data_IF_639658874666
#
_entry.id   IF_639658874666
#
_cell.length_a   1.000
_cell.length_b   1.000
_cell.length_c   1.000
_cell.angle_alpha   90.00
_cell.angle_beta   90.00
_cell.angle_gamma   90.00
#
_symmetry.space_group_name_H-M   'P 1'
#
loop_
_entity.id
_entity.type
_entity.pdbx_description
1 polymer ?
#
# COMPACT_ATOMS: atom_id res chain seq x y z
N UNK A 1 16.67 8.39 3.44
CA UNK A 1 15.52 8.98 4.62
C UNK A 1 14.75 7.48 3.71
N UNK A 2 13.86 6.93 4.74
CA UNK A 2 12.70 5.60 4.35
C UNK A 2 11.91 6.52 5.74
N UNK A 3 10.48 6.37 4.88
CA UNK A 3 9.18 7.04 5.84
C UNK A 3 8.40 5.18 5.70
N UNK A 4 8.11 5.15 7.23
CA UNK A 4 7.34 4.30 7.62
C UNK A 4 5.88 4.81 8.29
N UNK A 5 4.75 3.82 7.55
CA UNK A 5 3.51 4.38 8.33
C UNK A 5 2.83 3.12 8.51
N UNK A 6 2.34 2.96 9.92
CA UNK A 6 1.34 1.82 10.30
C UNK A 6 -0.25 2.07 10.49
N UNK A 7 -0.93 2.07 9.59
CA UNK A 7 -2.80 2.06 10.12
C UNK A 7 -2.65 3.28 9.81
N UNK A 8 -3.42 4.13 10.65
CA UNK A 8 -3.56 5.53 10.74
C UNK A 8 -2.25 6.77 10.21
N UNK A 9 -1.57 5.84 10.56
CA UNK A 9 0.00 6.97 9.85
C UNK A 9 0.15 6.51 8.82
N UNK A 10 -0.21 6.04 7.91
CA UNK A 10 0.12 5.98 6.76
C UNK A 10 -0.35 7.37 6.05
N UNK A 11 -1.50 7.92 6.60
CA UNK A 11 -2.22 9.01 5.96
C UNK A 11 -1.05 10.48 6.46
N UNK A 12 -0.26 10.84 7.38
CA UNK A 12 0.79 11.78 7.22
C UNK A 12 2.14 10.96 6.40
N UNK A 13 2.37 9.56 6.55
CA UNK A 13 3.58 9.29 5.81
C UNK A 13 3.21 9.61 4.32
N UNK A 14 2.03 8.95 3.85
CA UNK A 14 1.90 9.55 1.66
C UNK A 14 1.69 11.04 1.81
N UNK A 15 1.27 11.45 2.57
CA UNK A 15 1.32 13.35 2.68
C UNK A 15 2.80 13.92 2.67
N UNK A 16 3.74 13.26 3.18
CA UNK A 16 5.04 13.78 3.04
C UNK A 16 5.42 13.14 2.10
N UNK A 17 5.11 12.09 1.71
CA UNK A 17 6.14 11.01 0.68
C UNK A 17 5.53 11.60 -0.99
N UNK A 18 4.70 12.22 -0.93
CA UNK A 18 3.99 12.69 -2.11
C UNK A 18 4.55 14.17 -2.25
N UNK A 19 5.14 14.62 -1.01
CA UNK A 19 6.01 15.88 -1.35
C UNK A 19 7.47 16.18 -1.42
N UNK A 20 8.20 15.53 -1.08
CA UNK A 20 9.37 15.11 -0.41
C UNK A 20 10.22 14.74 -1.65
N UNK A 21 11.21 15.13 -2.66
CA UNK A 21 11.75 14.57 -3.92
C UNK A 21 13.02 13.99 -3.32
N UNK A 22 13.71 13.10 -2.54
CA UNK A 22 14.48 12.61 -1.92
C UNK A 22 14.56 11.67 -1.10
N UNK A 23 13.33 11.06 -1.13
CA UNK A 23 13.27 9.53 -0.30
C UNK A 23 13.82 8.77 -0.74
N UNK A 24 14.03 7.64 -0.21
CA UNK A 24 15.01 6.07 -0.44
C UNK A 24 13.51 5.20 -0.52
N UNK A 25 12.60 5.09 0.06
CA UNK A 25 11.74 4.00 -0.05
C UNK A 25 10.39 4.64 1.04
N UNK A 26 8.88 4.20 0.78
CA UNK A 26 8.02 4.42 1.64
C UNK A 26 8.00 2.91 1.84
N UNK A 27 7.58 2.78 3.54
CA UNK A 27 7.14 1.02 4.09
C UNK A 27 5.95 1.68 4.77
N UNK A 28 4.73 0.60 3.95
CA UNK A 28 2.98 0.76 4.74
C UNK A 28 2.95 -0.39 5.05
N UNK A 29 2.61 0.17 6.61
CA UNK A 29 2.26 -1.61 7.01
C UNK A 29 0.33 -1.31 7.42
N UNK A 30 -0.18 -2.00 7.68
CA UNK A 30 -1.85 -2.25 7.46
C UNK A 30 -2.25 -0.76 6.98
N UNK A 31 -1.97 -0.26 5.93
CA UNK A 31 -2.40 1.08 5.75
C UNK A 31 -4.05 1.17 5.07
N UNK A 32 -4.31 2.71 5.19
CA UNK A 32 -5.71 2.75 4.85
C UNK A 32 -6.18 3.26 3.58
N UNK A 33 -6.93 3.13 2.96
CA UNK A 33 -7.05 4.01 1.82
C UNK A 33 -7.48 5.49 1.75
N UNK A 34 -8.48 5.30 2.79
CA UNK A 34 -8.89 7.05 3.78
C UNK A 34 -9.72 7.04 4.56
N UNK A 35 -10.05 7.64 5.43
CA UNK A 35 -10.91 7.61 6.88
C UNK A 35 -12.35 6.96 6.90
N UNK A 36 -12.72 7.38 5.64
CA UNK A 36 -13.83 7.03 5.39
C UNK A 36 -13.98 5.28 5.03
N UNK A 37 -13.53 5.39 4.17
CA UNK A 37 -13.19 3.63 3.54
C UNK A 37 -12.94 2.51 4.53
N UNK A 38 -12.39 3.16 5.69
CA UNK A 38 -12.07 2.23 6.91
C UNK A 38 -13.47 2.16 7.72
N UNK A 39 -14.28 2.67 7.68
CA UNK A 39 -15.41 2.89 8.69
C UNK A 39 -16.76 2.04 7.50
N UNK A 40 -16.70 2.29 6.39
CA UNK A 40 -17.87 1.91 5.37
C UNK A 40 -16.98 1.78 3.64
N UNK A 41 -17.42 0.56 2.86
CA UNK A 41 -16.93 0.84 1.72
C UNK A 41 -17.17 1.40 0.51
N UNK A 42 -16.80 2.91 0.79
CA UNK A 42 -17.46 3.65 -0.27
C UNK A 42 -16.16 3.50 -1.69
N UNK A 43 -16.97 3.96 -2.79
CA UNK A 43 -16.21 3.77 -3.77
C UNK A 43 -15.33 5.48 -4.28
N UNK A 44 -16.37 6.03 -3.85
CA UNK A 44 -15.85 7.47 -3.70
C UNK A 44 -15.21 8.46 -2.94
N UNK A 45 -14.14 9.28 -3.44
CA UNK A 45 -13.30 10.03 -2.15
C UNK A 45 -14.38 11.48 -1.71
N UNK A 46 -14.69 11.48 -0.77
CA UNK A 46 -15.32 12.71 -0.52
C UNK A 46 -14.51 13.92 0.08
N UNK A 47 -15.29 15.50 0.26
CA UNK A 47 -14.28 16.68 0.24
C UNK A 47 -13.92 16.36 1.50
N UNK A 48 -14.78 16.25 2.42
CA UNK A 48 -14.42 15.79 4.19
C UNK A 48 -13.79 14.58 4.44
N UNK A 49 -13.50 14.00 3.51
CA UNK A 49 -12.86 12.16 3.16
C UNK A 49 -10.94 13.20 4.30
N UNK A 50 -10.75 12.36 5.30
CA UNK A 50 -9.35 12.68 5.90
C UNK A 50 -8.49 11.10 4.85
N UNK A 51 -6.86 12.00 5.34
CA UNK A 51 -5.98 10.62 4.79
C UNK A 51 -6.54 9.69 3.26
N UNK A 52 -6.61 10.52 2.30
CA UNK A 52 -6.76 10.16 0.70
C UNK A 52 -5.53 10.12 0.29
N UNK A 53 -5.42 8.51 0.80
CA UNK A 53 -4.01 8.22 0.69
C UNK A 53 -4.13 7.05 -1.26
N UNK A 54 -5.30 6.85 -1.47
CA UNK A 54 -5.69 6.67 -2.63
C UNK A 54 -5.76 7.74 -4.11
N UNK A 55 -5.67 8.66 -3.33
CA UNK A 55 -5.13 9.77 -4.16
C UNK A 55 -3.91 10.43 -4.59
N UNK A 56 -3.00 10.19 -3.24
CA UNK A 56 -1.80 10.48 -3.07
C UNK A 56 -0.43 9.33 -3.24
N UNK A 57 -1.04 8.01 -3.19
CA UNK A 57 -0.02 7.30 -3.63
C UNK A 57 0.42 7.18 -5.29
N UNK A 58 0.06 7.54 -6.06
CA UNK A 58 0.11 7.64 -7.60
C UNK A 58 0.98 9.06 -7.46
N UNK A 59 1.25 9.90 -6.41
CA UNK A 59 2.05 10.90 -6.44
C UNK A 59 3.20 10.72 -5.96
N UNK A 60 3.48 9.54 -5.41
CA UNK A 60 4.79 9.26 -4.63
C UNK A 60 6.17 8.74 -5.84
N UNK A 61 7.12 9.46 -5.76
CA UNK A 61 7.59 8.84 -7.02
C UNK A 61 9.16 8.04 -6.23
N UNK A 62 9.19 7.35 -5.13
CA UNK A 62 9.89 6.33 -4.95
C UNK A 62 9.64 5.26 -4.27
N UNK A 63 10.35 4.24 -4.88
CA UNK A 63 9.82 2.66 -3.95
C UNK A 63 8.84 2.05 -2.72
N UNK A 64 7.51 2.09 -3.09
CA UNK A 64 7.09 1.63 -1.95
C UNK A 64 6.59 0.41 -1.59
N UNK A 65 7.43 0.14 -0.53
CA UNK A 65 6.63 -1.44 0.38
C UNK A 65 5.62 -1.14 0.79
N UNK A 66 4.03 -2.11 0.48
CA UNK A 66 2.84 -2.47 1.66
C UNK A 66 3.08 -3.82 2.31
N UNK A 67 2.60 -3.75 3.28
CA UNK A 67 2.96 -4.72 4.20
C UNK A 67 1.07 -4.85 5.00
N UNK A 68 0.45 -6.38 5.06
CA UNK A 68 -0.89 -6.11 4.99
C UNK A 68 -1.56 -7.93 5.63
N UNK A 69 -1.80 -7.81 6.80
CA UNK A 69 -2.29 -8.88 7.42
C UNK A 69 -3.66 -9.42 6.21
N UNK A 70 -3.82 -10.61 5.82
CA UNK A 70 -4.68 -11.18 5.02
C UNK A 70 -6.15 -11.61 5.63
N UNK A 71 -5.74 -11.81 7.02
CA UNK A 71 -6.84 -11.89 8.66
C UNK A 71 -7.18 -10.74 8.71
N UNK A 72 -6.58 -9.10 9.01
CA UNK A 72 -7.02 -8.40 9.71
C UNK A 72 -8.03 -7.40 9.55
N UNK A 73 -8.92 -8.17 10.85
CA UNK A 73 -10.42 -7.38 10.99
C UNK A 73 -10.43 -5.83 10.85
N UNK A 74 -9.76 -5.49 11.42
CA UNK A 74 -9.80 -3.90 11.61
C UNK A 74 -9.37 -2.75 10.68
N UNK A 75 -8.50 -3.16 9.51
CA UNK A 75 -8.26 -2.33 8.14
C UNK A 75 -8.44 -3.60 6.90
N UNK A 76 -9.40 -4.03 6.44
CA UNK A 76 -9.51 -4.92 5.19
C UNK A 76 -8.31 -5.03 4.29
N UNK A 77 -7.86 -6.15 3.95
CA UNK A 77 -6.44 -6.49 2.60
C UNK A 77 -6.94 -5.36 1.67
N UNK A 78 -8.21 -5.39 1.68
CA UNK A 78 -8.13 -4.56 -0.09
C UNK A 78 -7.68 -3.29 -0.10
N UNK A 79 -7.26 -2.03 1.06
CA UNK A 79 -7.00 -1.57 1.78
C UNK A 79 -5.31 -1.64 0.81
N UNK A 80 -4.59 -2.14 1.36
CA UNK A 80 -3.35 -2.69 0.95
C UNK A 80 -2.92 -3.25 -0.67
N UNK A 81 -3.64 -3.55 -0.72
CA UNK A 81 -4.35 -4.41 -1.93
C UNK A 81 -3.92 -3.28 -3.45
N UNK A 82 -5.18 -2.22 -2.97
CA UNK A 82 -5.60 -1.02 -3.96
C UNK A 82 -4.29 0.05 -3.98
N UNK A 83 -3.62 -0.14 -2.89
CA UNK A 83 -2.65 1.16 -2.90
C UNK A 83 -1.50 0.76 -3.85
N UNK A 84 -1.12 -0.81 -3.37
CA UNK A 84 0.04 -1.23 -4.34
C UNK A 84 -0.41 -1.50 -5.70
N UNK A 85 -1.68 -1.53 -6.25
CA UNK A 85 -2.25 -1.34 -7.88
C UNK A 85 -1.85 0.01 -8.26
N UNK A 86 -2.25 0.66 -7.38
CA UNK A 86 -2.44 2.42 -7.79
C UNK A 86 -0.63 2.79 -7.76
N UNK A 87 0.36 2.34 -7.12
CA UNK A 87 1.50 2.76 -7.03
C UNK A 87 2.14 2.97 -8.17
N UNK A 88 3.50 3.74 -8.40
CA UNK A 88 4.14 3.60 -9.72
C UNK A 88 5.38 3.15 -9.87
N UNK A 89 6.23 3.30 -8.09
CA UNK A 89 7.15 2.23 -7.91
C UNK A 89 6.98 1.51 -6.74
N UNK A 90 6.98 -0.05 -7.62
CA UNK A 90 7.06 -1.15 -7.33
C UNK A 90 7.98 -2.15 -6.46
N UNK A 91 8.47 -2.09 -5.33
CA UNK A 91 9.82 -2.94 -5.15
C UNK A 91 9.35 -4.31 -5.15
N UNK A 92 9.51 -5.36 -5.92
CA UNK A 92 8.96 -6.79 -6.05
C UNK A 92 10.43 -7.35 -5.02
N UNK A 93 10.38 -7.66 -3.98
CA UNK A 93 11.17 -8.46 -3.19
C UNK A 93 11.49 -9.97 -3.34
N UNK A 94 11.29 -10.10 -4.78
CA UNK A 94 11.67 -11.82 -5.13
C UNK A 94 13.14 -12.17 -4.83
N UNK A 95 12.51 -12.53 -3.40
CA UNK A 95 13.77 -13.70 -2.48
C UNK A 95 13.21 -15.04 -2.03
N UNK A 96 12.74 -15.94 -3.11
CA UNK A 96 12.80 -17.45 -3.15
C UNK A 96 12.03 -17.44 -4.72
N UNK A 97 12.93 -18.93 -5.37
CA UNK A 97 12.27 -19.80 -6.24
C UNK A 97 12.52 -19.24 -7.82
N UNK A 98 14.27 -18.82 -7.61
CA UNK A 98 14.67 -19.63 -9.13
C UNK A 98 14.62 -21.14 -9.48
N UNK A 99 13.79 -21.98 -8.97
CA UNK A 99 13.89 -23.15 -9.35
C UNK A 99 12.43 -23.93 -9.11
N UNK A 100 11.73 -23.41 -10.47
CA UNK A 100 10.60 -24.81 -10.96
C UNK A 100 9.60 -23.89 -12.03
N UNK A 101 9.70 -24.43 -12.85
CA UNK A 101 9.03 -23.76 -13.77
C UNK A 101 7.16 -24.32 -13.53
N UNK A 102 6.48 -23.42 -14.02
CA UNK A 102 5.02 -23.25 -14.27
C UNK A 102 4.25 -21.68 -14.70
N UNK A 103 3.97 -21.86 -15.68
CA UNK A 103 3.95 -20.33 -16.10
C UNK A 103 2.21 -20.44 -15.77
N UNK A 104 1.21 -21.46 -15.19
CA UNK A 104 -0.31 -21.41 -15.10
C UNK A 104 -0.77 -20.41 -13.57
N UNK A 105 -0.08 -20.40 -12.51
CA UNK A 105 -0.18 -20.14 -11.34
C UNK A 105 0.32 -19.03 -11.04
N UNK A 106 0.37 -18.22 -12.12
CA UNK A 106 0.79 -16.63 -11.64
C UNK A 106 -0.42 -15.80 -11.61
N UNK A 107 -1.99 -16.61 -11.33
CA UNK A 107 -2.59 -14.85 -11.58
C UNK A 107 -3.45 -14.79 -9.65
N UNK A 108 -2.88 -15.77 -8.92
CA UNK A 108 -3.41 -15.03 -7.52
C UNK A 108 -2.60 -15.29 -6.01
N UNK A 109 -1.28 -15.19 -6.41
CA UNK A 109 -0.35 -14.99 -5.66
C UNK A 109 -0.11 -12.92 -4.87
N UNK A 110 -1.46 -12.83 -4.20
CA UNK A 110 -0.65 -11.41 -3.60
C UNK A 110 0.73 -11.24 -3.02
N UNK A 111 1.40 -10.93 -3.10
CA UNK A 111 2.52 -10.46 -2.64
C UNK A 111 2.67 -9.33 -1.41
N UNK A 112 2.23 -10.22 -0.18
CA UNK A 112 2.08 -9.00 0.88
C UNK A 112 2.40 -10.07 2.01
N UNK A 113 3.43 -9.75 2.56
CA UNK A 113 4.43 -10.60 3.34
C UNK A 113 3.61 -10.86 4.88
N UNK A 114 2.92 -12.07 4.70
CA UNK A 114 2.51 -13.08 6.37
C UNK A 114 3.53 -13.17 7.08
N UNK A 115 3.39 -12.80 8.24
CA UNK A 115 4.78 -12.73 9.27
C UNK A 115 3.70 -14.08 10.07
#
# INVERSE_FOLDING_TARGET
>A
VILYGQSVGSGPTLELASRLPRLRAVVLHSPILSGVRVMYPVKRTYWFDIYKNIDKIPLVNCPVLIIHGTADEVVDFSHGKHLWELGKEKEVHNRSLRTTKNLKEVHNRSYIYEG
#
